data_IF_828887023081
#
_entry.id   IF_828887023081
#
_cell.length_a   1.000
_cell.length_b   1.000
_cell.length_c   1.000
_cell.angle_alpha   90.00
_cell.angle_beta   90.00
_cell.angle_gamma   90.00
#
_symmetry.space_group_name_H-M   'P 1'
#
loop_
_entity.id
_entity.type
_entity.pdbx_description
1 polymer ?
#
# COMPACT_ATOMS: atom_id res chain seq x y z
N UNK A 1 21.42 19.92 11.34
CA UNK A 1 21.64 18.23 11.71
C UNK A 1 22.11 17.86 10.19
N UNK A 2 23.23 16.53 10.41
CA UNK A 2 23.21 16.21 9.62
C UNK A 2 22.68 14.92 9.20
N UNK A 3 22.41 14.31 7.59
CA UNK A 3 21.60 13.34 7.66
C UNK A 3 21.39 12.11 8.08
N UNK A 4 23.10 11.61 8.49
CA UNK A 4 23.90 11.08 9.63
C UNK A 4 22.86 11.12 11.32
N UNK A 5 22.73 11.97 11.50
CA UNK A 5 22.25 12.54 12.62
C UNK A 5 20.82 12.53 12.74
N UNK A 6 19.78 12.78 11.48
CA UNK A 6 18.67 12.63 11.17
C UNK A 6 18.35 11.26 11.79
N UNK A 7 19.24 10.45 10.95
CA UNK A 7 18.67 8.89 11.04
C UNK A 7 19.12 8.17 12.62
N UNK A 8 20.02 8.71 12.72
CA UNK A 8 20.14 8.01 14.38
C UNK A 8 18.92 8.32 15.33
N UNK A 9 18.17 9.70 15.46
CA UNK A 9 17.46 10.52 15.88
C UNK A 9 16.58 9.42 15.91
N UNK A 10 16.10 9.17 14.92
CA UNK A 10 14.78 8.58 14.18
C UNK A 10 14.99 6.99 14.42
N UNK A 11 16.35 5.86 14.39
CA UNK A 11 16.21 4.83 15.02
C UNK A 11 15.66 4.87 16.06
N UNK A 12 16.59 5.85 17.11
CA UNK A 12 16.36 6.01 18.44
C UNK A 12 14.22 5.78 19.10
N UNK A 13 14.49 6.72 18.35
CA UNK A 13 12.68 7.15 18.23
C UNK A 13 11.93 5.57 18.08
N UNK A 14 12.48 5.16 16.89
CA UNK A 14 11.66 4.09 16.19
C UNK A 14 11.37 2.68 17.43
N UNK A 15 13.13 2.51 17.86
CA UNK A 15 13.29 1.40 18.77
C UNK A 15 12.50 1.78 19.85
N UNK A 16 12.48 2.63 20.03
CA UNK A 16 11.38 3.31 21.76
C UNK A 16 10.08 3.06 21.69
N UNK A 17 9.43 3.15 20.52
CA UNK A 17 8.09 3.02 19.82
C UNK A 17 7.46 1.69 19.84
N UNK A 18 8.59 0.74 18.99
CA UNK A 18 8.58 -0.80 19.13
C UNK A 18 8.30 -1.62 20.41
N UNK A 19 9.28 -0.95 21.29
CA UNK A 19 9.00 -1.03 22.44
C UNK A 19 8.28 -0.66 23.55
N UNK A 20 7.53 -0.14 23.31
CA UNK A 20 5.90 0.56 23.77
C UNK A 20 4.86 0.29 23.28
N UNK A 21 5.24 -0.56 21.91
CA UNK A 21 3.96 -1.07 21.07
C UNK A 21 3.85 -2.12 21.77
N UNK A 22 2.84 -2.77 21.33
CA UNK A 22 2.28 -4.89 21.38
C UNK A 22 2.78 -5.20 19.96
N UNK A 23 3.36 -4.79 19.25
CA UNK A 23 3.41 -4.55 17.73
C UNK A 23 4.81 -6.61 17.86
N UNK A 24 5.02 -7.07 17.42
CA UNK A 24 5.83 -8.73 17.21
C UNK A 24 7.14 -8.01 16.45
N UNK A 25 6.36 -7.45 15.37
CA UNK A 25 7.11 -6.63 14.33
C UNK A 25 6.87 -5.65 14.00
N UNK A 26 7.93 -4.51 13.50
CA UNK A 26 8.07 -3.22 12.71
C UNK A 26 9.08 -3.12 11.49
N UNK A 27 8.19 -2.97 10.56
CA UNK A 27 9.71 -2.56 9.31
C UNK A 27 9.44 -1.43 8.98
N UNK A 28 10.00 -0.44 9.02
CA UNK A 28 10.08 1.10 7.90
C UNK A 28 10.85 1.39 7.42
N UNK A 29 10.42 1.87 5.99
CA UNK A 29 11.27 2.54 4.88
C UNK A 29 10.77 3.77 4.36
N UNK A 30 11.41 4.69 4.18
CA UNK A 30 11.71 6.26 4.12
C UNK A 30 12.34 6.89 3.24
N UNK A 31 12.29 7.54 2.33
CA UNK A 31 12.86 8.32 1.27
C UNK A 31 12.19 9.81 1.27
N UNK A 32 12.96 10.75 2.11
CA UNK A 32 12.68 12.17 1.50
C UNK A 32 13.34 12.67 0.13
N UNK A 33 12.89 13.31 -0.56
CA UNK A 33 13.07 13.40 -1.86
C UNK A 33 13.47 14.97 -1.89
N UNK A 34 13.58 15.59 -0.71
CA UNK A 34 14.06 17.00 -0.97
C UNK A 34 15.84 16.92 -0.58
N UNK A 35 15.33 16.27 0.53
CA UNK A 35 17.17 15.83 1.07
C UNK A 35 18.05 14.46 1.07
N UNK A 36 16.96 13.91 -0.14
CA UNK A 36 17.64 13.05 -0.38
C UNK A 36 17.93 11.50 0.57
N UNK A 37 17.60 11.79 2.03
CA UNK A 37 17.59 11.19 3.01
C UNK A 37 16.98 9.68 2.73
N UNK A 38 17.63 8.25 3.34
CA UNK A 38 17.03 7.28 2.95
C UNK A 38 17.14 6.61 4.57
N UNK A 39 16.10 5.58 4.67
CA UNK A 39 15.90 5.11 6.27
C UNK A 39 15.43 4.21 6.00
N UNK A 40 16.03 3.15 6.69
CA UNK A 40 15.33 2.02 6.77
C UNK A 40 15.65 0.93 8.00
N UNK A 41 14.40 0.75 8.68
CA UNK A 41 14.64 -0.29 9.92
C UNK A 41 13.86 -1.80 9.66
N UNK A 42 14.35 -2.76 9.47
CA UNK A 42 13.84 -4.26 9.19
C UNK A 42 13.56 -3.94 8.06
N UNK A 43 13.86 -3.18 7.16
CA UNK A 43 12.91 -2.90 5.84
C UNK A 43 13.14 -4.14 5.05
N UNK A 44 13.93 -5.11 4.86
CA UNK A 44 13.77 -6.18 4.27
C UNK A 44 13.67 -7.01 4.27
N UNK A 45 12.31 -7.08 5.82
CA UNK A 45 11.73 -8.41 6.52
C UNK A 45 10.27 -8.51 5.76
N UNK A 46 10.07 -9.84 5.36
CA UNK A 46 8.78 -10.51 4.61
C UNK A 46 7.91 -9.71 5.74
N UNK A 47 6.54 -9.60 5.14
CA UNK A 47 5.18 -9.09 5.62
C UNK A 47 4.28 -10.00 4.72
N UNK A 48 2.98 -10.77 5.53
CA UNK A 48 1.75 -10.58 4.66
C UNK A 48 1.74 -8.99 4.12
N UNK A 49 1.72 -9.11 2.27
CA UNK A 49 1.36 -7.78 2.16
C UNK A 49 -0.38 -7.14 2.51
N UNK A 50 -1.33 -8.04 2.97
CA UNK A 50 -2.37 -7.59 3.06
C UNK A 50 -2.65 -6.13 1.74
N UNK A 51 -3.78 -5.35 2.18
CA UNK A 51 -4.44 -4.88 1.21
C UNK A 51 -2.97 -3.64 0.14
N UNK A 52 -1.97 -3.61 0.61
CA UNK A 52 -0.71 -2.38 0.22
C UNK A 52 -0.53 -2.97 -1.22
N UNK A 53 -0.98 -4.51 -1.59
CA UNK A 53 -0.62 -5.00 -2.90
C UNK A 53 -1.35 -4.66 -3.96
N UNK A 54 -2.32 -4.11 -3.45
CA UNK A 54 -3.14 -3.55 -4.51
C UNK A 54 -2.34 -2.60 -5.46
N UNK A 55 -1.65 -1.72 -4.79
CA UNK A 55 -0.36 -0.74 -5.93
C UNK A 55 0.11 -1.33 -6.76
N UNK A 56 0.68 -2.56 -6.00
CA UNK A 56 1.54 -3.41 -7.77
C UNK A 56 0.30 -3.57 -8.91
N UNK A 57 -0.81 -3.78 -8.34
CA UNK A 57 -1.96 -3.78 -9.20
C UNK A 57 -2.26 -2.91 -9.88
N UNK A 58 -2.36 -2.04 -9.26
CA UNK A 58 -2.71 -0.13 -9.83
C UNK A 58 -1.25 -0.19 -10.99
N UNK A 59 -0.26 -0.14 -10.23
CA UNK A 59 1.05 -0.01 -10.88
C UNK A 59 1.03 -0.82 -12.80
N UNK A 60 0.55 -1.62 -12.43
CA UNK A 60 0.38 -3.06 -14.08
C UNK A 60 -1.07 -2.41 -14.83
N UNK A 61 -2.12 -2.13 -14.37
CA UNK A 61 -2.95 -1.47 -14.53
C UNK A 61 -2.91 0.04 -15.63
N UNK A 62 -2.14 0.54 -15.20
CA UNK A 62 -1.67 2.17 -15.65
C UNK A 62 -0.80 1.85 -16.42
N UNK A 63 0.56 0.99 -16.48
CA UNK A 63 1.35 0.59 -17.44
C UNK A 63 0.68 -0.37 -18.47
N UNK A 64 -0.19 -1.14 -18.64
CA UNK A 64 -1.32 -1.97 -19.24
C UNK A 64 -1.37 -0.59 -20.18
N UNK A 65 -2.33 0.64 -19.51
CA UNK A 65 -3.36 1.16 -20.20
C UNK A 65 -2.05 2.01 -21.44
N UNK A 66 -1.04 2.37 -20.43
CA UNK A 66 0.30 3.02 -21.67
C UNK A 66 0.82 2.32 -22.79
N UNK A 67 0.98 0.63 -22.51
CA UNK A 67 1.15 0.04 -23.49
C UNK A 67 0.09 -0.12 -24.73
N UNK A 68 -0.73 0.29 -24.21
CA UNK A 68 -2.62 0.68 -25.31
C UNK A 68 -3.04 -0.95 -25.31
N UNK A 69 -2.93 -1.84 -24.02
CA UNK A 69 -3.24 -3.15 -23.63
C UNK A 69 -5.13 -3.12 -22.91
N UNK A 70 -5.27 -1.71 -22.43
CA UNK A 70 -6.37 -1.48 -21.52
C UNK A 70 -6.41 -0.05 -21.92
N UNK A 71 -7.80 0.23 -21.73
CA UNK A 71 -8.41 1.63 -21.85
C UNK A 71 -8.92 2.17 -20.53
N UNK A 72 -8.53 3.13 -19.63
CA UNK A 72 -9.55 3.02 -18.29
C UNK A 72 -10.62 3.82 -18.70
N UNK A 73 -11.52 3.87 -19.52
CA UNK A 73 -12.72 3.91 -19.90
C UNK A 73 -13.83 3.24 -20.23
N UNK A 74 -12.85 1.97 -20.96
CA UNK A 74 -13.44 0.86 -21.00
C UNK A 74 -13.98 0.52 -20.00
N UNK A 75 -15.45 -0.56 -20.60
CA UNK A 75 -16.20 -1.29 -19.35
C UNK A 75 -16.15 -2.55 -18.91
N UNK A 76 -15.77 -2.84 -17.88
CA UNK A 76 -15.23 -4.60 -17.58
C UNK A 76 -16.49 -5.31 -16.95
N UNK A 77 -17.00 -6.51 -17.84
CA UNK A 77 -17.92 -7.17 -16.83
C UNK A 77 -17.92 -7.61 -15.06
N UNK A 78 -18.51 -7.03 -14.34
CA UNK A 78 -18.97 -7.28 -13.21
C UNK A 78 -19.03 -8.82 -13.04
N UNK A 79 -18.17 -9.72 -12.07
CA UNK A 79 -18.28 -10.91 -12.16
C UNK A 79 -18.04 -11.56 -10.40
N UNK A 80 -18.55 -11.69 -9.72
CA UNK A 80 -18.03 -12.93 -8.89
C UNK A 80 -17.42 -14.26 -8.44
N UNK A 81 -16.62 -14.49 -9.32
CA UNK A 81 -16.21 -15.78 -9.99
C UNK A 81 -14.68 -15.68 -9.74
N UNK A 82 -13.93 -15.85 -9.22
CA UNK A 82 -12.17 -16.16 -9.22
C UNK A 82 -11.71 -17.72 -9.92
N UNK A 83 -10.66 -18.09 -9.78
CA UNK A 83 -10.07 -19.15 -9.79
C UNK A 83 -8.68 -19.22 -8.99
N UNK A 84 -8.51 -19.92 -8.03
CA UNK A 84 -7.73 -20.21 -6.78
C UNK A 84 -6.22 -20.62 -8.04
N UNK A 85 -5.67 -19.71 -6.92
CA UNK A 85 -4.00 -19.93 -7.44
C UNK A 85 -3.29 -21.44 -6.77
N UNK A 86 -3.80 -21.83 -6.07
CA UNK A 86 -3.87 -23.35 -5.38
C UNK A 86 -3.81 -24.04 -6.38
N UNK A 87 -4.97 -24.30 -6.87
CA UNK A 87 -5.80 -25.80 -7.45
C UNK A 87 -6.51 -25.80 -8.59
N UNK A 88 -7.14 -23.95 -8.91
CA UNK A 88 -7.47 -24.06 -10.02
C UNK A 88 -9.40 -24.10 -10.26
N UNK A 89 -9.59 -24.58 -8.52
CA UNK A 89 -11.18 -24.33 -8.24
C UNK A 89 -11.84 -23.21 -8.33
N UNK A 90 -12.92 -22.43 -8.40
CA UNK A 90 -13.34 -21.48 -8.07
C UNK A 90 -13.82 -21.31 -6.72
N UNK A 91 -13.52 -19.79 -6.83
CA UNK A 91 -14.25 -19.38 -5.63
C UNK A 91 -14.95 -17.91 -5.73
N UNK A 92 -15.49 -17.10 -4.54
CA UNK A 92 -16.02 -16.03 -4.48
C UNK A 92 -16.06 -15.58 -3.38
N UNK A 93 -15.74 -13.80 -3.73
CA UNK A 93 -15.75 -13.06 -2.65
C UNK A 93 -17.13 -12.73 -1.67
N UNK A 94 -17.03 -12.58 -0.42
CA UNK A 94 -18.36 -12.16 0.00
C UNK A 94 -18.72 -10.70 0.38
N UNK A 95 -19.61 -10.50 0.04
CA UNK A 95 -20.13 -9.12 0.05
C UNK A 95 -20.08 -8.48 1.73
N UNK A 96 -20.40 -9.02 2.33
CA UNK A 96 -20.03 -8.59 3.53
C UNK A 96 -19.27 -8.20 4.26
N UNK A 97 -17.88 -8.45 3.78
CA UNK A 97 -16.53 -8.23 3.78
C UNK A 97 -16.19 -7.37 3.21
N UNK A 98 -16.56 -7.46 2.07
CA UNK A 98 -16.35 -6.14 0.86
C UNK A 98 -16.66 -4.48 1.26
N UNK A 99 -15.19 -3.48 1.18
CA UNK A 99 -15.94 -2.19 1.57
C UNK A 99 -16.98 -1.59 0.95
N UNK A 100 -16.69 -2.35 -0.68
CA UNK A 100 -17.39 -1.52 -1.70
C UNK A 100 -18.89 -2.68 -2.17
N UNK A 101 -19.79 -2.51 -1.31
CA UNK A 101 -21.02 -3.56 -1.18
C UNK A 101 -22.39 -3.48 -2.18
N UNK A 102 -22.12 -2.06 -2.85
CA UNK A 102 -22.69 -1.66 -3.95
C UNK A 102 -22.43 -2.13 -5.17
N UNK A 103 -20.99 -2.41 -4.88
CA UNK A 103 -20.35 -3.08 -6.63
C UNK A 103 -20.67 -4.64 -6.74
N UNK A 104 -21.06 -5.19 -5.41
CA UNK A 104 -21.78 -6.90 -6.08
C UNK A 104 -23.24 -6.46 -6.57
N UNK A 105 -23.92 -5.57 -6.59
CA UNK A 105 -25.51 -4.69 -7.58
C UNK A 105 -25.27 -4.81 -8.73
N UNK A 106 -24.01 -4.54 -9.00
CA UNK A 106 -23.94 -4.10 -10.74
C UNK A 106 -23.28 -5.71 -11.20
N UNK A 107 -23.32 -7.32 -10.68
CA UNK A 107 -22.89 -8.77 -10.86
C UNK A 107 -24.14 -8.58 -11.74
N UNK A 108 -23.19 -9.33 -13.15
CA UNK A 108 -23.82 -9.23 -14.84
C UNK A 108 -24.63 -8.41 -15.34
N UNK A 109 -24.24 -7.09 -14.70
CA UNK A 109 -23.43 -5.83 -15.79
C UNK A 109 -22.08 -5.34 -15.94
N UNK A 110 -21.78 -4.59 -16.22
CA UNK A 110 -20.42 -3.44 -16.56
C UNK A 110 -20.00 -2.50 -15.89
N UNK A 111 -19.32 -2.45 -15.46
CA UNK A 111 -18.14 -0.87 -14.82
C UNK A 111 -17.25 -0.03 -14.98
N UNK A 112 -16.75 1.08 -15.39
CA UNK A 112 -15.82 1.19 -16.03
C UNK A 112 -14.35 0.64 -15.10
N UNK A 113 -13.55 0.11 -15.99
CA UNK A 113 -11.95 0.22 -15.48
C UNK A 113 -11.34 1.57 -14.10
N UNK A 114 -11.56 2.46 -14.58
CA UNK A 114 -11.06 4.09 -13.71
C UNK A 114 -11.82 3.59 -12.36
N UNK A 115 -13.42 3.30 -12.20
CA UNK A 115 -14.10 3.45 -11.31
C UNK A 115 -14.39 2.02 -10.54
N UNK A 116 -13.32 0.95 -11.17
CA UNK A 116 -12.91 -0.56 -10.62
C UNK A 116 -11.19 -0.15 -9.81
N UNK A 117 -10.41 1.24 -10.55
CA UNK A 117 -9.38 1.50 -9.91
C UNK A 117 -9.70 2.24 -8.47
N UNK A 118 -10.34 3.19 -8.50
CA UNK A 118 -10.66 4.02 -7.29
C UNK A 118 -11.20 3.03 -6.52
N UNK A 119 -12.29 2.58 -6.66
CA UNK A 119 -12.88 1.21 -5.60
C UNK A 119 -11.35 0.42 -4.73
N UNK A 120 -10.64 0.26 -5.62
CA UNK A 120 -10.25 -0.86 -5.29
C UNK A 120 -9.06 -0.08 -4.36
N UNK A 121 -8.99 1.25 -4.48
CA UNK A 121 -7.56 2.15 -3.47
C UNK A 121 -8.48 2.77 -2.71
N UNK A 122 -9.16 3.66 -2.84
CA UNK A 122 -9.70 4.60 -1.59
C UNK A 122 -10.85 4.02 -1.07
N UNK A 123 -11.47 2.71 -1.29
CA UNK A 123 -12.11 1.84 -0.04
C UNK A 123 -11.62 0.42 0.24
N UNK A 124 -10.58 -0.02 -0.61
CA UNK A 124 -9.98 -1.16 -0.81
C UNK A 124 -11.03 -2.46 -1.09
N UNK A 125 -11.69 -1.85 -1.97
CA UNK A 125 -12.31 -3.52 -2.09
C UNK A 125 -11.89 -4.77 -3.20
N UNK A 126 -12.21 -5.85 -2.56
CA UNK A 126 -11.65 -6.81 -3.32
C UNK A 126 -12.33 -7.29 -4.38
N UNK A 127 -13.40 -6.91 -4.46
CA UNK A 127 -14.02 -7.67 -6.25
C UNK A 127 -13.63 -6.79 -6.94
N UNK A 128 -13.40 -5.48 -6.80
CA UNK A 128 -12.22 -4.33 -7.45
C UNK A 128 -10.99 -4.77 -8.06
N UNK A 129 -10.49 -5.61 -6.87
CA UNK A 129 -9.35 -5.75 -6.54
C UNK A 129 -9.10 -7.41 -7.90
N UNK A 130 -9.68 -8.13 -7.61
CA UNK A 130 -9.52 -9.17 -8.56
C UNK A 130 -10.55 -9.21 -9.79
N UNK A 131 -11.03 -8.29 -10.15
CA UNK A 131 -11.51 -8.09 -11.00
C UNK A 131 -10.48 -7.44 -12.17
N UNK A 132 -9.69 -6.35 -11.63
CA UNK A 132 -8.42 -5.87 -12.37
C UNK A 132 -7.30 -6.53 -11.99
N UNK A 133 -6.87 -7.52 -11.61
CA UNK A 133 -6.02 -8.47 -11.56
C UNK A 133 -6.39 -9.76 -12.46
N UNK A 134 -7.37 -9.83 -12.83
CA UNK A 134 -7.90 -11.18 -14.16
C UNK A 134 -7.86 -10.00 -15.02
N UNK A 135 -8.24 -9.05 -15.22
CA UNK A 135 -8.26 -8.09 -16.35
C UNK A 135 -6.58 -8.31 -16.58
N UNK A 136 -5.99 -7.67 -16.33
CA UNK A 136 -3.90 -7.63 -16.31
C UNK A 136 -3.18 -9.03 -16.47
N UNK A 137 -3.77 -9.78 -15.45
CA UNK A 137 -3.28 -11.19 -14.76
C UNK A 137 -1.99 -11.09 -14.29
N UNK A 138 -1.79 -12.11 -13.22
CA UNK A 138 -1.16 -12.23 -12.31
C UNK A 138 0.51 -12.11 -12.70
N UNK A 139 1.02 -13.15 -13.39
CA UNK A 139 2.11 -13.16 -14.53
C UNK A 139 2.67 -11.96 -15.46
N UNK A 140 1.39 -11.14 -16.00
CA UNK A 140 1.72 -9.63 -16.60
C UNK A 140 2.03 -8.62 -15.18
N UNK A 141 1.14 -8.70 -14.35
CA UNK A 141 1.61 -7.76 -12.91
C UNK A 141 2.95 -7.84 -12.64
N UNK A 142 3.72 -9.03 -12.47
CA UNK A 142 4.80 -9.97 -12.01
C UNK A 142 5.88 -9.39 -13.09
N UNK A 143 5.35 -9.25 -14.09
CA UNK A 143 6.28 -9.08 -15.13
C UNK A 143 6.55 -7.24 -15.10
N UNK A 144 5.72 -6.57 -14.44
CA UNK A 144 5.92 -5.26 -14.68
C UNK A 144 6.41 -4.46 -13.36
N UNK A 145 6.54 -5.49 -12.34
CA UNK A 145 6.95 -5.41 -10.98
C UNK A 145 8.66 -5.16 -11.54
N UNK A 146 9.27 -6.76 -12.72
CA UNK A 146 10.65 -6.63 -12.71
C UNK A 146 10.80 -5.62 -13.64
N UNK A 147 10.14 -5.37 -14.49
CA UNK A 147 10.58 -4.21 -15.63
C UNK A 147 10.77 -3.17 -14.69
N UNK A 148 9.83 -2.58 -13.72
CA UNK A 148 10.17 -1.55 -12.72
C UNK A 148 11.45 -1.68 -11.81
N UNK A 149 11.68 -2.81 -11.73
CA UNK A 149 13.25 -2.79 -10.75
C UNK A 149 12.59 -3.46 -9.18
N UNK A 150 11.46 -3.35 -8.61
CA UNK A 150 10.36 -2.81 -7.59
C UNK A 150 10.86 -4.75 -7.05
N UNK A 151 12.09 -5.18 -6.01
CA UNK A 151 12.05 -6.40 -5.39
C UNK A 151 11.89 -6.35 -3.93
N UNK A 152 11.60 -7.25 -3.80
CA UNK A 152 11.03 -7.30 -2.23
C UNK A 152 9.08 -7.25 -2.28
N UNK A 153 8.40 -7.35 -3.57
CA UNK A 153 7.34 -7.72 -3.62
C UNK A 153 6.66 -8.49 -4.58
N UNK A 154 5.57 -9.70 -3.50
CA UNK A 154 5.34 -10.76 -4.19
C UNK A 154 3.87 -10.98 -4.37
N UNK A 155 3.62 -10.07 -5.89
CA UNK A 155 1.76 -10.91 -6.24
C UNK A 155 1.84 -12.39 -6.59
N UNK A 156 1.19 -13.07 -5.50
CA UNK A 156 1.12 -14.41 -6.15
C UNK A 156 -0.86 -14.61 -6.41
N UNK A 157 -1.29 -14.15 -5.67
CA UNK A 157 -2.52 -14.54 -6.10
C UNK A 157 -4.00 -13.26 -6.20
N UNK A 158 -4.84 -13.80 -6.72
CA UNK A 158 -6.03 -12.82 -6.25
C UNK A 158 -5.89 -12.60 -4.23
N UNK A 159 -6.78 -11.56 -4.05
CA UNK A 159 -7.33 -12.00 -3.20
C UNK A 159 -8.38 -12.63 -2.28
N UNK A 160 -8.57 -12.89 -0.72
CA UNK A 160 -9.23 -14.10 -0.49
C UNK A 160 -9.37 -15.11 -1.60
N UNK A 161 -8.69 -15.37 -1.36
CA UNK A 161 -8.13 -17.15 -2.33
C UNK A 161 -7.75 -17.53 -1.02
N UNK A 162 -8.67 -18.07 -0.16
CA UNK A 162 -8.57 -18.91 1.13
C UNK A 162 -7.86 -20.30 0.82
N UNK A 163 -8.45 -21.12 -0.13
CA UNK A 163 -7.13 -22.36 -0.57
C UNK A 163 -5.77 -22.01 -0.91
N UNK A 164 -5.30 -20.78 -1.64
CA UNK A 164 -4.11 -20.65 -1.57
C UNK A 164 -3.41 -20.25 -0.70
N UNK A 165 -4.32 -19.43 0.96
CA UNK A 165 -3.99 -19.19 1.83
C UNK A 165 -3.44 -20.26 2.76
N UNK A 166 -4.26 -21.35 2.57
CA UNK A 166 -4.11 -22.41 3.45
C UNK A 166 -2.94 -23.61 2.91
N UNK A 167 -2.27 -23.30 1.71
CA UNK A 167 -1.17 -23.50 0.97
C UNK A 167 0.05 -22.98 1.46
N UNK A 168 0.00 -21.53 2.00
CA UNK A 168 1.08 -20.74 2.32
C UNK A 168 1.50 -19.87 0.79
N UNK A 169 0.52 -19.91 0.06
CA UNK A 169 0.20 -19.30 -1.66
C UNK A 169 0.12 -17.84 -1.20
N UNK A 170 0.75 -16.81 -0.47
CA UNK A 170 0.63 -15.65 0.12
C UNK A 170 1.13 -14.35 -1.04
N UNK A 171 0.57 -13.18 -1.15
CA UNK A 171 0.82 -12.03 -1.61
C UNK A 171 1.90 -11.36 -0.12
N UNK A 172 3.00 -11.06 -0.43
CA UNK A 172 4.05 -10.64 0.50
C UNK A 172 4.79 -9.35 0.29
N UNK A 173 5.11 -8.70 1.43
CA UNK A 173 6.36 -7.40 0.41
C UNK A 173 7.21 -7.22 1.95
N UNK A 174 8.15 -6.42 1.60
CA UNK A 174 9.18 -6.01 2.49
C UNK A 174 8.70 -3.97 2.21
N UNK A 175 9.22 -3.62 3.62
CA UNK A 175 8.86 -1.99 3.83
C UNK A 175 10.14 -1.04 2.62
N UNK A 176 10.96 -2.20 1.90
CA UNK A 176 12.01 -1.46 0.91
C UNK A 176 11.22 -1.89 -0.45
N UNK A 177 11.03 -2.72 -0.19
CA UNK A 177 9.89 -3.16 -1.78
C UNK A 177 8.66 -2.48 -2.16
N UNK A 178 7.95 -1.89 -0.83
CA UNK A 178 6.56 -1.24 -1.57
C UNK A 178 7.42 0.13 -1.42
N UNK A 179 8.19 0.77 -1.21
CA UNK A 179 9.12 2.21 -1.46
C UNK A 179 9.44 1.90 -2.60
N UNK A 180 9.99 0.85 -3.05
CA UNK A 180 10.49 1.04 -4.30
C UNK A 180 9.10 1.04 -5.34
N UNK A 181 8.10 0.45 -4.90
CA UNK A 181 7.16 0.43 -5.48
C UNK A 181 6.51 2.13 -6.31
N UNK A 182 5.94 2.38 -4.93
CA UNK A 182 6.03 3.70 -4.60
C UNK A 182 6.63 4.62 -5.62
N UNK A 183 8.15 4.58 -5.62
CA UNK A 183 9.05 5.22 -6.08
C UNK A 183 8.96 5.21 -7.72
N UNK A 184 8.23 4.16 -8.40
CA UNK A 184 8.67 3.57 -9.86
C UNK A 184 7.29 4.17 -10.20
N UNK A 185 6.07 4.33 -9.27
CA UNK A 185 4.64 4.52 -9.69
C UNK A 185 4.60 6.30 -9.67
N UNK A 186 5.52 6.76 -9.30
CA UNK A 186 5.68 8.36 -8.97
C UNK A 186 6.84 8.98 -9.91
N UNK A 187 7.91 7.44 -10.29
CA UNK A 187 8.59 8.11 -11.43
C UNK A 187 8.24 8.47 -12.72
N UNK A 188 9.45 7.88 -13.74
CA UNK A 188 9.51 7.80 -15.13
C UNK A 188 8.92 6.51 -15.56
N UNK A 189 8.33 5.31 -15.23
CA UNK A 189 8.51 4.19 -15.08
C UNK A 189 6.86 4.52 -16.14
N UNK A 190 6.04 5.48 -15.83
CA UNK A 190 4.69 5.33 -15.94
C UNK A 190 4.85 6.99 -17.26
N UNK A 191 3.62 6.54 -17.98
CA UNK A 191 3.51 7.97 -18.61
C UNK A 191 3.00 9.13 -17.32
N UNK A 192 3.25 10.50 -18.08
CA UNK A 192 2.62 11.36 -16.82
C UNK A 192 1.26 11.60 -16.33
N UNK A 193 0.42 11.43 -17.74
CA UNK A 193 -0.81 11.03 -17.61
C UNK A 193 -1.41 10.25 -16.95
N UNK A 194 -0.60 8.74 -16.53
CA UNK A 194 -1.03 7.47 -16.17
C UNK A 194 -0.09 7.69 -14.67
N UNK A 195 0.99 8.37 -14.23
CA UNK A 195 0.93 8.67 -12.97
C UNK A 195 0.28 9.43 -12.09
N UNK A 196 -0.07 10.63 -13.02
CA UNK A 196 -0.89 11.55 -12.52
C UNK A 196 -2.46 10.88 -11.59
N UNK A 197 -2.50 10.32 -12.70
CA UNK A 197 -3.89 9.63 -12.44
C UNK A 197 -3.84 8.54 -11.17
N UNK A 198 -2.74 8.03 -11.35
CA UNK A 198 -2.80 6.56 -10.32
C UNK A 198 -2.08 7.39 -8.85
N UNK A 199 -1.50 8.60 -8.90
CA UNK A 199 -1.36 9.26 -7.59
C UNK A 199 -2.66 9.75 -7.76
N UNK A 200 -3.35 10.22 -8.09
CA UNK A 200 -5.06 10.94 -7.43
C UNK A 200 -5.80 9.82 -7.32
N UNK A 201 -5.63 8.43 -7.50
CA UNK A 201 -6.18 7.41 -6.86
C UNK A 201 -5.93 7.44 -5.72
N UNK A 202 -4.38 7.56 -5.50
CA UNK A 202 -4.05 7.45 -4.21
C UNK A 202 -4.64 8.09 -2.97
N UNK A 203 -4.39 9.08 -3.76
CA UNK A 203 -5.00 10.47 -2.99
C UNK A 203 -6.58 10.49 -2.64
N UNK A 204 -7.58 9.62 -2.88
CA UNK A 204 -8.91 9.17 -2.81
C UNK A 204 -9.04 8.20 -1.53
N UNK A 205 -7.67 7.62 -0.69
CA UNK A 205 -8.42 7.10 0.32
C UNK A 205 -8.67 7.48 1.76
N UNK A 206 -9.85 6.62 1.90
CA UNK A 206 -10.48 7.25 3.04
C UNK A 206 -9.84 6.52 4.23
N UNK A 207 -9.16 5.30 4.52
CA UNK A 207 -9.10 4.82 5.87
C UNK A 207 -7.44 5.82 6.20
N UNK A 208 -7.59 7.34 7.10
CA UNK A 208 -6.71 7.99 7.73
C UNK A 208 -6.35 7.92 9.04
N UNK A 209 -6.49 6.56 9.20
CA UNK A 209 -6.54 7.10 10.87
C UNK A 209 -4.63 6.03 11.07
N UNK A 210 -3.75 5.86 10.12
CA UNK A 210 -2.61 5.63 10.15
C UNK A 210 -1.63 6.51 9.79
N UNK A 211 -1.10 6.55 8.67
CA UNK A 211 -0.06 7.92 8.28
C UNK A 211 -0.51 9.09 7.81
N UNK A 212 -1.46 9.07 7.29
CA UNK A 212 -2.67 10.43 8.09
C UNK A 212 -2.43 11.04 9.26
N UNK A 213 -2.94 10.18 10.14
CA UNK A 213 -3.32 10.73 11.76
C UNK A 213 -2.09 11.33 12.22
N UNK A 214 -0.72 10.87 11.77
CA UNK A 214 0.58 11.49 12.45
C UNK A 214 0.83 12.47 11.78
N UNK A 215 0.18 13.16 11.09
CA UNK A 215 0.78 14.28 10.55
C UNK A 215 0.03 15.53 10.20
N UNK A 216 0.58 17.04 10.56
CA UNK A 216 -0.51 17.82 10.40
C UNK A 216 -1.69 18.36 9.18
N UNK A 217 -3.04 18.45 9.92
CA UNK A 217 -3.80 18.64 9.20
C UNK A 217 -3.49 19.36 7.10
N UNK A 218 -2.35 19.86 7.13
CA UNK A 218 -2.23 20.33 5.71
C UNK A 218 -1.48 19.52 4.92
N UNK A 219 -0.91 18.52 5.51
CA UNK A 219 -0.15 17.54 4.56
C UNK A 219 -1.50 16.57 3.84
N UNK A 220 -1.12 16.65 2.52
CA UNK A 220 -1.83 15.62 1.64
C UNK A 220 -0.88 14.14 1.14
N UNK A 221 -1.79 12.78 1.60
CA UNK A 221 -1.21 11.62 1.67
C UNK A 221 -2.24 10.69 0.47
N UNK A 222 -1.11 10.37 -0.35
CA UNK A 222 -1.31 9.58 -1.54
C UNK A 222 -0.89 8.16 -0.62
N UNK A 223 -2.01 7.69 -0.54
CA UNK A 223 -1.61 5.96 0.39
C UNK A 223 -2.62 4.98 0.15
N UNK A 224 -1.63 3.71 0.81
CA UNK A 224 -2.94 2.48 0.30
C UNK A 224 -2.30 1.89 2.00
N UNK A 225 -3.71 1.61 2.73
CA UNK A 225 -3.48 1.00 4.15
C UNK A 225 -3.46 -0.86 3.65
N UNK A 226 -3.44 -1.27 4.59
CA UNK A 226 -3.08 -2.84 4.57
C UNK A 226 -3.64 -3.53 5.90
N UNK A 227 -4.71 -4.31 6.29
CA UNK A 227 -5.46 -4.74 7.12
C UNK A 227 -5.97 -6.17 7.30
N UNK A 228 -5.35 -6.80 8.44
CA UNK A 228 -5.67 -8.05 8.47
C UNK A 228 -5.46 -8.04 10.39
N UNK A 229 -5.91 -9.57 10.61
CA UNK A 229 -6.09 -9.59 12.29
C UNK A 229 -4.94 -9.60 12.84
N UNK A 230 -3.96 -9.80 12.19
CA UNK A 230 -2.21 -9.69 12.58
C UNK A 230 -1.33 -8.52 11.93
N UNK A 231 -2.02 -7.74 10.99
CA UNK A 231 -1.16 -6.87 10.63
C UNK A 231 -1.57 -5.33 10.30
N UNK A 232 -1.43 -4.27 10.22
CA UNK A 232 -1.88 -2.96 10.14
C UNK A 232 -0.46 -2.22 9.48
N UNK A 233 -1.11 -2.22 8.07
CA UNK A 233 0.25 -1.65 7.03
C UNK A 233 -0.18 -0.05 6.41
N UNK A 234 0.36 0.71 6.46
CA UNK A 234 0.42 2.07 5.69
C UNK A 234 1.65 2.46 4.64
N UNK A 235 1.34 2.36 3.39
CA UNK A 235 2.28 3.13 2.62
C UNK A 235 2.08 4.31 1.60
N UNK A 236 2.66 5.61 1.52
CA UNK A 236 2.53 6.60 1.14
C UNK A 236 3.50 7.63 0.87
N UNK A 237 2.93 8.42 -0.25
CA UNK A 237 3.61 9.47 -0.62
C UNK A 237 2.90 10.99 -0.09
N UNK A 238 4.04 11.22 0.76
CA UNK A 238 3.48 12.66 2.00
C UNK A 238 3.94 13.72 0.92
N UNK A 239 2.70 14.52 0.93
CA UNK A 239 3.16 16.56 0.23
C UNK A 239 2.30 16.85 1.41
N UNK A 240 3.60 18.25 1.68
CA UNK A 240 3.90 19.07 2.18
C UNK A 240 3.73 20.19 1.29
N UNK A 241 3.18 21.72 2.31
CA UNK A 241 3.69 22.85 1.40
C UNK A 241 5.42 23.01 1.15
N UNK A 242 5.56 23.78 0.48
CA UNK A 242 6.85 24.07 -0.25
C UNK A 242 7.80 23.47 0.10
N UNK A 243 7.90 22.19 0.02
CA UNK A 243 8.43 20.77 -0.36
C UNK A 243 8.37 19.78 -1.29
N UNK A 244 9.46 19.22 -1.44
CA UNK A 244 9.82 17.87 -2.45
C UNK A 244 8.77 17.14 -0.97
N UNK A 245 8.18 16.07 -1.80
CA UNK A 245 7.44 14.78 -0.99
C UNK A 245 8.14 13.89 -0.47
N UNK A 246 7.91 13.31 0.50
CA UNK A 246 8.87 12.15 1.05
C UNK A 246 8.00 10.67 0.86
N UNK A 247 8.48 9.74 0.93
CA UNK A 247 8.11 8.25 0.63
C UNK A 247 7.94 7.51 2.17
N UNK A 248 7.38 7.35 2.73
CA UNK A 248 6.84 6.67 4.21
C UNK A 248 6.38 4.94 3.76
N UNK A 249 6.63 3.84 4.28
CA UNK A 249 6.09 2.55 4.57
C UNK A 249 6.39 2.25 5.95
N UNK A 250 5.38 1.89 6.27
CA UNK A 250 5.33 1.28 7.52
C UNK A 250 4.55 0.07 7.74
N UNK A 251 5.28 -1.16 8.05
CA UNK A 251 4.79 -2.65 8.33
C UNK A 251 4.64 -3.33 9.70
N UNK A 252 3.16 -3.05 9.82
CA UNK A 252 3.56 -4.15 11.58
C UNK A 252 2.91 -5.41 11.17
N UNK A 253 3.04 -6.41 12.66
CA UNK A 253 2.63 -7.43 13.07
C UNK A 253 2.43 -7.56 14.42
N UNK A 254 1.29 -7.67 14.70
CA UNK A 254 0.59 -8.18 16.24
C UNK A 254 0.19 -9.12 16.20
N UNK A 255 0.08 -9.70 17.93
CA UNK A 255 -1.15 -10.98 17.79
C UNK A 255 -2.93 -10.47 17.76
N UNK A 256 -3.29 -11.60 17.57
CA UNK A 256 -4.58 -11.40 17.16
C UNK A 256 -5.84 -10.51 18.18
N UNK A 257 -5.72 -9.64 17.54
CA UNK A 257 -7.15 -8.55 18.15
C UNK A 257 -6.20 -7.59 19.09
N UNK A 258 -5.22 -7.62 18.73
CA UNK A 258 -5.06 -5.98 19.89
C UNK A 258 -5.36 -4.84 19.61
N UNK A 259 -5.61 -4.09 20.26
CA UNK A 259 -5.99 -2.98 20.17
C UNK A 259 -5.02 -1.97 20.17
N UNK A 260 -4.96 -0.77 19.73
CA UNK A 260 -3.88 0.31 19.08
C UNK A 260 -3.21 0.13 18.10
N UNK A 261 -3.42 -0.10 17.27
CA UNK A 261 -2.54 -1.08 16.23
C UNK A 261 -2.67 0.29 14.75
N UNK A 262 -3.61 1.02 15.05
CA UNK A 262 -3.43 2.11 14.17
C UNK A 262 -2.65 3.60 14.72
N UNK A 263 -2.99 3.72 15.67
CA UNK A 263 -2.52 4.50 16.79
C UNK A 263 -0.64 4.27 16.82
N UNK A 264 -0.44 3.01 16.45
CA UNK A 264 1.34 2.38 16.84
C UNK A 264 1.67 3.17 15.06
N UNK A 265 1.39 2.85 14.11
CA UNK A 265 1.50 3.53 13.12
C UNK A 265 0.83 5.00 12.78
N UNK A 266 0.45 5.66 13.20
CA UNK A 266 0.52 6.77 13.15
C UNK A 266 1.55 7.51 14.25
N UNK A 267 1.61 7.10 15.42
CA UNK A 267 3.19 7.52 15.69
C UNK A 267 3.83 7.13 15.63
N UNK A 268 4.67 6.39 14.84
CA UNK A 268 5.94 6.05 13.74
C UNK A 268 5.90 7.22 12.49
N UNK A 269 4.45 7.27 12.13
CA UNK A 269 4.33 8.24 11.24
C UNK A 269 4.58 9.76 11.86
N UNK A 270 4.53 10.27 12.81
CA UNK A 270 4.71 11.23 12.63
C UNK A 270 6.19 10.96 13.66
N UNK A 271 6.57 10.28 14.35
CA UNK A 271 8.29 10.46 14.13
C UNK A 271 9.21 10.66 13.08
N UNK A 272 8.48 10.03 12.05
CA UNK A 272 9.33 10.20 10.31
C UNK A 272 8.96 11.63 10.02
N UNK A 273 7.65 11.79 10.14
CA UNK A 273 7.75 14.01 9.74
C UNK A 273 8.17 14.46 10.91
N UNK A 274 8.58 14.32 12.02
CA UNK A 274 8.99 15.49 12.77
C UNK A 274 11.13 15.24 12.42
N UNK A 275 11.41 14.19 11.86
CA UNK A 275 12.61 13.52 11.71
C UNK A 275 12.61 14.52 10.10
N UNK A 276 12.18 14.29 9.45
CA UNK A 276 12.22 14.44 7.82
C UNK A 276 12.21 16.37 8.15
N UNK A 277 11.22 16.58 8.91
CA UNK A 277 11.26 18.28 9.26
C UNK A 277 12.33 18.73 9.87
N UNK A 278 13.06 17.86 10.53
CA UNK A 278 14.15 18.41 11.36
C UNK A 278 13.84 19.10 12.62
N UNK A 279 12.66 18.70 13.24
CA UNK A 279 11.71 19.45 14.14
C UNK A 279 12.40 18.11 15.64
N UNK A 280 12.47 18.87 16.67
CA UNK A 280 13.35 17.60 17.95
C UNK A 280 12.25 16.66 18.38
N UNK A 281 12.53 15.79 18.68
CA UNK A 281 11.35 14.54 19.52
C UNK A 281 10.13 15.05 20.31
N UNK A 282 9.48 14.45 20.04
CA UNK A 282 8.69 14.65 21.33
C UNK A 282 8.64 14.30 22.94
N UNK A 283 9.56 15.91 24.13
CA UNK A 283 9.34 15.11 24.92
C UNK A 283 8.24 14.55 25.37
N UNK A 284 8.23 13.63 26.19
CA UNK A 284 7.93 12.70 26.89
C UNK A 284 6.69 13.69 28.14
N UNK A 285 5.80 14.88 28.18
CA UNK A 285 5.18 15.03 29.20
C UNK A 285 4.30 13.77 29.41
N UNK A 286 4.50 14.15 30.73
CA UNK A 286 3.97 12.63 31.92
C UNK A 286 2.29 12.86 31.70
#
# INVERSE_FOLDING_TARGET
MSPMDLSSTLNEQLERLTGQSKAQAIAVAVHDLESGLRFSLEGDRWFHAASTIKVAVLLALFRAADEGRVRLDDSLHVRNRFISAADASSFHLDRDSDAMPELYQAIGRTAKISALAEGMIAVSSNLATNLLLDLVGVEYARKVLRDAQVEGVELRRGVEDHAAHERRINNEATANGLLTLLSALRGDFLSSESKEQAIRILLEQRFNSMIPAGLPAHAAVAHKTGEISTACHDMGIVYLPEREPYIAVILTEFDLEQNGRCETVAAISEAIYRSVMGMEPRSNEQ
#
